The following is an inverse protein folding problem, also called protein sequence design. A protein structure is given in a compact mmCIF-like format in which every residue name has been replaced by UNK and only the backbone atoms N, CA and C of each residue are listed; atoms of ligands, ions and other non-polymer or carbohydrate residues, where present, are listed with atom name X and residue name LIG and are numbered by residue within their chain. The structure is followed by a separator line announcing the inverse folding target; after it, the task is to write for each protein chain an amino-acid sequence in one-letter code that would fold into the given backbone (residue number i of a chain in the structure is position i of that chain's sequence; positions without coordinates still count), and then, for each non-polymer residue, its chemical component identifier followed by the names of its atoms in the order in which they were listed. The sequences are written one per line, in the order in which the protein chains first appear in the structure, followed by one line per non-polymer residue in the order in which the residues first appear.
data_IF_610032595184
#
_entry.id   IF_610032595184
#
_cell.length_a   1.000
_cell.length_b   1.000
_cell.length_c   1.000
_cell.angle_alpha   90.00
_cell.angle_beta   90.00
_cell.angle_gamma   90.00
#
_symmetry.space_group_name_H-M   'P 1'
#
loop_
_entity.id
_entity.type
_entity.pdbx_description
1 polymer ?
#
# COMPACT_ATOMS: atom_id res chain seq x y z
N UNK A 1 -50.71 -7.14 19.08
CA UNK A 1 -50.83 -5.86 19.30
C UNK A 1 -50.01 -4.61 19.26
N UNK A 2 -48.96 -5.03 20.07
CA UNK A 2 -47.96 -3.77 20.63
C UNK A 2 -46.28 -3.33 19.73
N UNK A 3 -46.42 -4.65 19.06
CA UNK A 3 -44.73 -4.44 18.68
C UNK A 3 -44.49 -3.43 17.32
N UNK A 4 -45.48 -3.87 16.32
CA UNK A 4 -45.15 -3.32 15.16
C UNK A 4 -45.65 -1.87 15.05
N UNK A 5 -46.03 -1.93 15.98
CA UNK A 5 -46.53 -0.06 16.59
C UNK A 5 -45.32 0.53 16.92
N UNK A 6 -43.80 -0.18 17.43
CA UNK A 6 -42.89 0.85 18.06
C UNK A 6 -41.89 0.90 16.86
N UNK A 7 -41.78 0.11 15.63
CA UNK A 7 -41.15 0.91 14.51
C UNK A 7 -41.58 1.81 13.59
N UNK A 8 -40.33 2.10 12.64
CA UNK A 8 -40.93 3.88 12.13
C UNK A 8 -41.71 3.07 10.69
N UNK A 9 -42.13 3.62 10.07
CA UNK A 9 -42.77 3.88 8.95
C UNK A 9 -42.27 3.26 7.80
N UNK A 10 -40.79 3.64 7.72
CA UNK A 10 -39.75 3.29 7.02
C UNK A 10 -39.35 1.76 7.10
N UNK A 11 -38.99 1.28 8.66
CA UNK A 11 -38.57 0.25 8.74
C UNK A 11 -40.10 -0.92 8.67
N UNK A 12 -41.09 -0.25 8.76
CA UNK A 12 -42.24 -1.17 8.48
C UNK A 12 -42.43 -1.43 7.28
N UNK A 13 -42.13 -0.30 5.71
CA UNK A 13 -42.34 -0.47 4.57
C UNK A 13 -41.04 -1.21 4.17
N UNK A 14 -39.75 -1.23 4.41
CA UNK A 14 -38.71 -2.35 4.38
C UNK A 14 -39.11 -4.02 4.67
N UNK A 15 -39.63 -3.97 5.91
CA UNK A 15 -40.30 -5.46 6.00
C UNK A 15 -41.44 -6.06 5.15
N UNK A 16 -42.37 -5.09 4.77
CA UNK A 16 -43.64 -5.53 3.64
C UNK A 16 -42.42 -5.57 2.17
N UNK A 17 -41.95 -5.22 2.03
CA UNK A 17 -41.14 -5.15 0.71
C UNK A 17 -40.15 -6.70 1.10
N UNK A 18 -39.96 -7.01 2.29
CA UNK A 18 -39.03 -8.08 2.15
C UNK A 18 -40.44 -9.69 2.40
N UNK A 19 -41.03 -9.28 2.39
CA UNK A 19 -42.50 -10.23 2.65
C UNK A 19 -43.09 -9.93 1.25
N UNK A 20 -43.03 -9.26 0.63
CA UNK A 20 -43.92 -9.34 -0.66
C UNK A 20 -44.87 -8.26 -0.67
N UNK A 21 -45.21 -8.31 0.19
CA UNK A 21 -46.79 -7.21 0.60
C UNK A 21 -46.63 -5.80 -0.29
N UNK A 22 -47.22 -5.85 -1.15
CA UNK A 22 -47.66 -4.65 -2.20
C UNK A 22 -48.25 -3.30 -0.66
N UNK A 23 -47.06 -2.53 -0.75
CA UNK A 23 -47.65 -1.25 0.23
C UNK A 23 -47.58 -0.09 -1.47
N UNK A 24 -48.93 0.81 -0.35
CA UNK A 24 -49.26 1.98 -1.47
C UNK A 24 -48.57 3.50 -0.79
N UNK A 25 -47.96 4.18 -1.61
CA UNK A 25 -47.59 5.40 -1.18
C UNK A 25 -48.51 5.98 -0.64
N UNK A 26 -50.03 6.00 0.16
CA UNK A 26 -50.94 6.66 0.75
C UNK A 26 -51.23 5.83 2.03
N UNK A 27 -50.10 4.42 1.63
CA UNK A 27 -50.85 3.57 3.10
C UNK A 27 -49.99 4.65 4.32
N UNK A 28 -51.27 4.58 5.60
CA UNK A 28 -50.64 5.45 6.99
C UNK A 28 -49.84 3.72 7.43
N UNK A 29 -49.37 4.11 8.38
CA UNK A 29 -48.03 3.48 9.41
C UNK A 29 -49.12 2.40 9.68
N UNK A 30 -50.79 2.60 10.60
CA UNK A 30 -51.60 2.03 10.71
C UNK A 30 -51.64 0.45 9.59
N UNK A 31 -51.77 1.07 8.32
CA UNK A 31 -53.08 0.03 7.58
C UNK A 31 -51.39 -0.24 7.11
N UNK A 32 -50.45 -0.94 7.06
CA UNK A 32 -49.23 -1.39 7.00
C UNK A 32 -49.10 -1.84 8.16
N UNK A 33 -49.53 -2.15 9.30
CA UNK A 33 -49.11 -2.60 10.16
C UNK A 33 -50.34 -3.87 10.36
N UNK A 34 -51.32 -3.30 9.79
CA UNK A 34 -52.89 -4.00 9.49
C UNK A 34 -52.35 -5.46 8.43
N UNK A 35 -51.81 -4.61 7.37
CA UNK A 35 -51.49 -5.61 6.04
C UNK A 35 -50.51 -6.33 6.17
N UNK A 36 -49.22 -6.07 7.23
CA UNK A 36 -48.55 -7.24 7.23
C UNK A 36 -49.15 -8.18 8.53
N UNK A 37 -50.15 -7.92 9.44
CA UNK A 37 -50.63 -8.79 10.24
C UNK A 37 -51.64 -9.87 9.75
N UNK A 38 -52.35 -9.05 8.10
CA UNK A 38 -53.26 -10.15 7.53
C UNK A 38 -52.74 -11.26 6.91
N UNK A 39 -50.90 -10.69 6.46
CA UNK A 39 -50.58 -11.76 5.46
C UNK A 39 -50.38 -13.22 5.75
N UNK A 40 -50.95 -14.73 4.87
CA UNK A 40 -50.94 -15.50 5.52
C UNK A 40 -49.70 -16.14 6.18
N UNK A 41 -48.35 -15.27 5.51
CA UNK A 41 -47.34 -16.17 6.01
C UNK A 41 -46.96 -15.09 6.99
N UNK A 42 -47.45 -14.43 7.89
CA UNK A 42 -47.41 -13.89 9.31
C UNK A 42 -47.28 -14.84 10.83
N UNK A 43 -46.10 -14.79 10.85
CA UNK A 43 -44.94 -15.08 12.00
C UNK A 43 -44.70 -14.65 12.97
N UNK A 44 -45.26 -14.55 14.33
CA UNK A 44 -44.74 -13.10 14.89
C UNK A 44 -43.42 -12.89 15.11
N UNK A 45 -42.46 -14.33 15.33
CA UNK A 45 -40.94 -14.43 16.03
C UNK A 45 -40.12 -13.86 14.62
N UNK A 46 -40.67 -14.73 13.36
CA UNK A 46 -39.99 -13.99 11.81
C UNK A 46 -40.11 -12.23 12.15
N UNK A 47 -40.96 -12.43 11.84
CA UNK A 47 -41.33 -10.36 11.98
C UNK A 47 -40.67 -10.01 12.90
N UNK A 48 -40.69 -10.33 14.07
CA UNK A 48 -39.52 -9.61 15.11
C UNK A 48 -38.28 -9.47 14.72
N UNK A 49 -37.77 -10.57 14.11
CA UNK A 49 -36.38 -10.57 13.42
C UNK A 49 -35.78 -10.04 12.58
N UNK A 50 -36.64 -9.87 11.45
CA UNK A 50 -36.57 -9.34 10.10
C UNK A 50 -36.65 -7.59 10.93
N UNK A 51 -37.44 -7.56 11.27
CA UNK A 51 -37.18 -5.76 11.85
C UNK A 51 -36.49 -5.75 13.20
N UNK A 52 -35.32 -6.62 13.58
CA UNK A 52 -34.71 -6.22 14.91
C UNK A 52 -33.54 -6.29 13.62
N UNK A 53 -33.56 -6.81 12.38
CA UNK A 53 -32.17 -6.63 11.54
C UNK A 53 -32.10 -5.46 10.55
N UNK A 54 -33.19 -5.29 10.02
CA UNK A 54 -33.70 -3.65 9.65
C UNK A 54 -33.40 -2.86 9.86
N UNK A 55 -33.87 -3.00 11.53
CA UNK A 55 -33.11 -1.95 12.52
C UNK A 55 -31.71 -1.48 12.71
N UNK A 56 -30.87 -2.85 12.67
CA UNK A 56 -29.39 -2.83 12.87
C UNK A 56 -28.55 -2.38 11.59
N UNK A 57 -29.48 -3.11 10.15
CA UNK A 57 -28.82 -2.45 9.22
C UNK A 57 -28.90 -0.61 8.94
N UNK A 58 -29.77 -0.47 9.19
CA UNK A 58 -29.94 1.42 8.89
C UNK A 58 -29.31 2.30 10.16
N UNK A 59 -29.01 1.49 11.32
CA UNK A 59 -28.06 2.30 12.52
C UNK A 59 -26.58 2.01 12.20
N UNK A 60 -25.92 0.75 11.11
CA UNK A 60 -25.14 0.97 10.55
C UNK A 60 -24.93 1.78 9.72
N UNK A 61 -25.59 1.99 8.65
CA UNK A 61 -25.72 2.42 7.58
C UNK A 61 -25.52 4.44 7.79
N UNK A 62 -26.27 4.65 8.93
CA UNK A 62 -26.72 6.04 9.65
C UNK A 62 -25.16 6.31 10.66
N UNK A 63 -24.98 5.24 10.69
CA UNK A 63 -22.75 5.62 11.87
C UNK A 63 -22.12 5.75 10.29
N UNK A 64 -22.32 4.79 9.63
CA UNK A 64 -21.16 4.93 8.39
C UNK A 64 -21.24 6.35 7.72
N UNK A 65 -22.18 6.63 7.32
CA UNK A 65 -22.88 8.21 7.14
C UNK A 65 -22.12 9.04 7.95
N UNK A 66 -22.27 9.06 9.54
CA UNK A 66 -21.72 9.99 10.48
C UNK A 66 -20.23 10.06 10.40
N UNK A 67 -19.49 8.70 10.33
CA UNK A 67 -18.41 8.77 10.41
C UNK A 67 -17.60 9.36 8.79
N UNK A 68 -18.18 9.06 7.72
CA UNK A 68 -17.74 10.07 6.76
C UNK A 68 -17.93 11.13 6.58
N UNK A 69 -18.71 11.70 6.69
CA UNK A 69 -19.16 12.86 7.60
C UNK A 69 -17.97 13.66 8.08
N UNK A 70 -18.07 13.12 9.54
CA UNK A 70 -16.95 13.78 10.26
C UNK A 70 -15.66 13.70 10.02
N UNK A 71 -15.04 12.45 9.00
CA UNK A 71 -13.58 12.41 8.14
C UNK A 71 -13.46 13.40 7.20
N UNK A 72 -14.93 13.76 6.74
CA UNK A 72 -14.79 15.16 5.73
C UNK A 72 -14.25 16.08 6.44
N UNK A 73 -15.09 17.07 7.06
CA UNK A 73 -15.08 17.79 7.88
C UNK A 73 -13.36 17.72 8.41
N UNK A 74 -13.19 16.97 9.03
CA UNK A 74 -11.68 16.82 9.64
C UNK A 74 -10.52 17.09 8.44
N UNK A 75 -11.01 16.86 7.32
CA UNK A 75 -9.89 17.25 5.75
C UNK A 75 -9.90 18.51 5.32
N UNK A 76 -11.49 19.03 5.47
CA UNK A 76 -11.47 20.12 4.98
C UNK A 76 -10.84 21.09 5.86
N UNK A 77 -10.96 21.24 7.56
CA UNK A 77 -10.04 21.50 8.68
C UNK A 77 -8.38 21.61 8.40
N UNK A 78 -8.26 20.83 7.95
CA UNK A 78 -6.47 19.92 7.87
C UNK A 78 -6.34 21.64 6.53
N UNK A 79 -7.25 21.01 5.43
CA UNK A 79 -6.87 22.15 4.14
C UNK A 79 -7.09 23.17 4.68
N UNK A 80 -7.46 24.06 5.20
CA UNK A 80 -8.01 25.17 5.50
C UNK A 80 -6.61 25.41 6.79
N UNK A 81 -6.34 24.93 7.72
CA UNK A 81 -5.33 25.24 8.52
C UNK A 81 -3.93 25.46 7.80
N UNK A 82 -3.85 24.34 6.91
CA UNK A 82 -2.64 24.27 5.54
C UNK A 82 -2.49 25.53 4.62
N UNK A 83 -3.70 26.53 4.43
CA UNK A 83 -3.58 27.63 3.76
C UNK A 83 -3.79 28.57 4.61
N UNK A 84 -3.98 28.43 5.70
CA UNK A 84 -3.98 29.54 6.68
C UNK A 84 -1.71 29.79 6.91
N UNK A 85 -1.57 28.54 6.90
CA UNK A 85 0.21 28.71 7.12
C UNK A 85 0.49 29.25 5.56
N UNK A 86 0.23 28.57 4.81
CA UNK A 86 0.70 29.37 3.51
C UNK A 86 0.61 30.70 3.22
N UNK A 87 -0.69 31.28 3.67
CA UNK A 87 -0.78 32.75 3.51
C UNK A 87 0.17 33.61 4.42
N UNK A 88 0.20 32.93 5.82
CA UNK A 88 0.96 33.46 6.66
C UNK A 88 2.74 33.71 6.10
N UNK A 89 2.78 32.49 5.75
CA UNK A 89 4.35 31.95 5.03
C UNK A 89 4.59 33.29 3.96
N UNK A 90 3.81 32.76 3.34
CA UNK A 90 3.79 33.92 1.74
C UNK A 90 3.90 35.65 2.39
N UNK A 91 3.19 35.71 3.53
CA UNK A 91 3.19 37.16 4.15
C UNK A 91 4.69 37.59 4.91
N UNK A 92 5.46 36.52 5.45
CA UNK A 92 6.66 37.05 5.90
C UNK A 92 7.55 36.99 4.63
N UNK A 93 7.91 36.32 3.44
CA UNK A 93 8.61 36.59 2.47
C UNK A 93 8.28 37.62 2.00
N UNK A 94 7.22 38.89 2.40
CA UNK A 94 6.83 40.08 1.49
C UNK A 94 7.71 41.54 2.21
N UNK A 95 8.59 40.66 3.20
CA UNK A 95 9.05 41.77 4.38
C UNK A 95 10.69 41.60 4.20
N UNK A 96 11.22 40.83 3.70
CA UNK A 96 12.68 40.80 3.09
C UNK A 96 12.93 40.95 2.15
N UNK A 97 12.48 42.08 1.38
CA UNK A 97 13.35 42.48 0.34
C UNK A 97 14.77 43.40 0.22
N UNK A 98 15.65 42.47 0.27
CA UNK A 98 17.23 42.83 -0.12
C UNK A 98 18.21 42.03 -0.13
N UNK A 99 19.07 41.93 -1.57
CA UNK A 99 20.28 41.53 -1.99
C UNK A 99 20.27 39.97 -1.84
N UNK A 100 20.79 39.35 -3.62
CA UNK A 100 21.53 38.61 -3.89
C UNK A 100 21.29 37.15 -3.91
N UNK A 101 22.20 36.38 -4.83
CA UNK A 101 21.92 35.37 -5.45
C UNK A 101 21.09 34.53 -6.00
N UNK A 102 21.81 33.99 -7.65
CA UNK A 102 21.39 32.78 -8.20
C UNK A 102 20.64 31.74 -6.95
N UNK A 103 18.95 31.44 -7.32
CA UNK A 103 18.58 30.79 -6.18
C UNK A 103 19.30 29.04 -6.49
N UNK A 104 20.21 29.23 -5.28
CA UNK A 104 20.89 27.81 -4.93
C UNK A 104 19.47 27.15 -4.32
N UNK A 105 18.42 26.69 -5.07
CA UNK A 105 17.12 25.55 -4.99
C UNK A 105 17.85 24.63 -3.90
N UNK A 106 17.38 24.63 -2.20
CA UNK A 106 18.17 23.71 -1.62
C UNK A 106 18.17 22.71 -1.60
N UNK A 107 19.77 22.26 -2.35
CA UNK A 107 19.88 21.00 -2.83
C UNK A 107 19.06 19.81 -1.63
N UNK A 108 18.63 19.55 -2.84
CA UNK A 108 17.42 18.33 -2.79
C UNK A 108 18.70 16.71 -1.96
N UNK A 109 19.15 16.89 -1.09
CA UNK A 109 20.21 15.39 -0.47
C UNK A 109 19.09 13.94 -0.31
N UNK A 110 19.10 13.18 -0.81
CA UNK A 110 18.96 11.82 -0.97
C UNK A 110 19.12 11.68 0.15
N UNK A 111 20.40 11.78 0.70
CA UNK A 111 20.64 10.90 2.81
C UNK A 111 19.55 11.71 3.33
N UNK A 112 18.90 12.92 3.28
CA UNK A 112 17.74 12.84 4.17
C UNK A 112 16.21 12.15 3.71
N UNK A 113 15.92 11.33 2.44
CA UNK A 113 14.57 10.97 2.17
C UNK A 113 15.27 9.56 2.01
N UNK A 114 16.18 8.70 2.09
CA UNK A 114 16.24 7.47 2.25
C UNK A 114 17.23 7.08 3.06
N UNK A 115 17.37 6.19 4.10
CA UNK A 115 17.79 5.28 4.86
C UNK A 115 19.50 4.75 3.91
N UNK A 116 20.19 4.40 4.79
CA UNK A 116 21.91 3.72 4.17
C UNK A 116 21.10 2.46 3.49
N UNK A 117 21.83 1.65 2.75
CA UNK A 117 21.65 0.89 1.98
C UNK A 117 22.33 -0.74 3.46
N UNK A 118 21.19 -1.39 3.13
CA UNK A 118 21.68 -2.33 4.58
C UNK A 118 21.07 -3.81 3.92
N UNK A 119 22.03 -4.44 3.28
CA UNK A 119 21.97 -5.70 2.66
C UNK A 119 21.35 -6.84 3.66
N UNK A 120 21.43 -6.63 5.15
CA UNK A 120 20.56 -7.04 5.46
C UNK A 120 18.82 -7.46 5.49
N UNK A 121 18.57 -6.23 5.21
CA UNK A 121 16.87 -5.76 4.73
C UNK A 121 16.38 -5.68 3.46
N UNK A 122 17.53 -5.21 2.44
CA UNK A 122 17.09 -4.73 1.29
C UNK A 122 17.82 -5.26 0.13
N UNK A 123 17.27 -5.66 -0.95
CA UNK A 123 17.85 -6.94 -2.23
C UNK A 123 18.75 -4.68 -2.68
N UNK A 124 20.02 -5.17 -3.22
CA UNK A 124 20.58 -4.04 -4.07
C UNK A 124 19.79 -3.35 -5.01
N UNK A 125 19.62 -4.58 -5.82
CA UNK A 125 18.01 -4.17 -6.78
C UNK A 125 17.02 -3.06 -6.98
N UNK A 126 16.31 -3.84 -5.68
CA UNK A 126 15.34 -2.99 -5.48
C UNK A 126 15.75 -1.76 -4.33
N UNK A 127 16.91 -1.28 -3.51
CA UNK A 127 17.32 -0.42 -3.30
C UNK A 127 17.75 0.53 -4.45
N UNK A 128 18.52 0.10 -5.34
CA UNK A 128 18.86 1.03 -6.74
C UNK A 128 17.31 1.60 -7.11
N UNK A 129 16.08 0.47 -7.38
CA UNK A 129 15.10 0.61 -7.97
C UNK A 129 14.78 2.04 -7.03
N UNK A 130 14.19 1.98 -5.70
CA UNK A 130 13.94 2.77 -4.73
C UNK A 130 14.32 3.99 -4.94
N UNK A 131 15.87 4.21 -5.17
CA UNK A 131 16.87 5.66 -5.22
C UNK A 131 16.67 6.00 -6.89
N UNK A 132 16.45 5.63 -7.53
CA UNK A 132 16.25 6.03 -8.75
C UNK A 132 14.75 6.81 -9.05
N UNK A 133 13.83 6.25 -8.55
CA UNK A 133 12.56 6.93 -8.20
C UNK A 133 12.14 8.36 -7.39
N UNK A 134 13.44 7.97 -6.06
CA UNK A 134 13.60 9.10 -5.26
C UNK A 134 14.33 10.50 -6.39
N UNK A 135 15.60 10.19 -6.50
CA UNK A 135 16.04 10.93 -7.28
C UNK A 135 15.29 11.42 -8.18
N UNK A 136 14.47 11.13 -9.35
CA UNK A 136 13.75 11.20 -10.35
C UNK A 136 12.35 12.06 -9.63
N UNK A 137 11.86 11.67 -8.69
CA UNK A 137 10.96 12.72 -7.60
C UNK A 137 11.71 13.97 -6.92
N UNK A 138 13.18 13.76 -7.11
CA UNK A 138 13.73 14.93 -6.34
C UNK A 138 14.75 16.07 -7.51
N UNK A 139 14.13 15.60 -8.40
CA UNK A 139 14.34 16.34 -9.56
C UNK A 139 16.40 17.01 -9.60
N UNK A 140 16.91 15.39 -9.55
CA UNK A 140 18.21 15.67 -9.13
C UNK A 140 19.09 15.00 -10.39
N UNK A 141 19.65 15.90 -10.75
CA UNK A 141 21.13 15.60 -12.33
C UNK A 141 21.09 14.65 -12.41
N UNK A 142 21.19 13.65 -13.61
CA UNK A 142 22.05 12.77 -13.30
C UNK A 142 22.90 12.33 -12.93
N UNK A 143 24.29 13.47 -13.36
CA UNK A 143 25.38 13.94 -12.95
C UNK A 143 25.55 13.71 -11.27
N UNK A 144 25.00 14.08 -10.41
CA UNK A 144 24.67 13.93 -9.04
C UNK A 144 24.70 12.93 -8.76
N UNK A 145 24.17 11.89 -9.58
CA UNK A 145 23.42 10.66 -9.02
C UNK A 145 24.74 9.37 -8.38
N UNK A 146 25.24 9.75 -9.17
CA UNK A 146 26.74 8.51 -8.54
C UNK A 146 27.06 9.42 -6.73
N UNK A 147 27.26 10.20 -6.98
CA UNK A 147 27.62 11.07 -5.70
C UNK A 147 26.81 11.20 -4.70
N UNK A 148 25.42 11.21 -4.85
CA UNK A 148 24.26 11.06 -4.10
C UNK A 148 24.19 9.01 -3.67
N UNK A 149 24.52 8.53 -4.39
CA UNK A 149 24.57 7.16 -3.85
C UNK A 149 25.53 6.48 -3.53
N UNK A 150 26.94 7.32 -3.37
CA UNK A 150 28.10 6.86 -2.92
C UNK A 150 27.48 7.41 -1.11
N UNK A 151 27.20 8.56 -0.79
CA UNK A 151 26.55 8.48 0.79
C UNK A 151 25.84 7.95 1.29
N UNK A 152 24.61 7.24 0.46
CA UNK A 152 24.17 6.15 0.82
C UNK A 152 24.37 4.91 1.00
N UNK A 153 25.50 4.34 0.38
CA UNK A 153 25.90 3.10 0.13
C UNK A 153 27.14 2.72 1.50
N UNK A 154 27.44 1.41 2.13
CA UNK A 154 27.89 1.36 3.02
C UNK A 154 29.72 1.37 2.31
N UNK A 155 30.79 1.88 3.38
CA UNK A 155 31.93 1.81 2.50
C UNK A 155 32.89 0.97 1.74
N UNK A 156 32.31 -0.53 2.22
CA UNK A 156 32.55 -1.89 1.23
C UNK A 156 32.06 -1.56 -0.31
N UNK A 157 31.07 -0.83 -0.17
CA UNK A 157 30.38 -0.90 -1.84
C UNK A 157 30.85 0.29 -2.63
N UNK A 158 31.15 1.49 -1.77
CA UNK A 158 31.58 2.63 -2.11
C UNK A 158 32.82 2.09 -2.78
N UNK A 159 34.17 1.56 -2.12
CA UNK A 159 34.92 1.18 -2.60
C UNK A 159 35.22 0.65 -4.23
N UNK A 160 34.09 -0.35 -4.47
CA UNK A 160 33.78 -0.83 -5.77
C UNK A 160 33.84 0.69 -6.33
N UNK A 161 33.07 1.25 -6.48
CA UNK A 161 32.92 2.85 -7.70
C UNK A 161 34.06 3.44 -7.26
N UNK A 162 35.03 3.53 -6.50
CA UNK A 162 36.68 4.25 -6.28
C UNK A 162 37.19 3.47 -7.23
N UNK A 163 36.98 2.06 -7.39
CA UNK A 163 38.29 1.03 -7.99
C UNK A 163 37.91 1.45 -9.62
N UNK A 164 36.53 1.90 -10.21
CA UNK A 164 36.30 2.05 -11.58
C UNK A 164 37.11 3.37 -12.04
N UNK A 165 37.68 3.28 -13.52
CA UNK A 165 38.42 4.49 -13.68
C UNK A 165 37.69 5.83 -13.85
N UNK A 166 38.02 6.86 -13.82
CA UNK A 166 37.46 8.26 -13.92
C UNK A 166 36.76 8.84 -14.79
N UNK A 167 36.68 8.59 -15.92
CA UNK A 167 35.92 8.28 -17.00
C UNK A 167 34.21 7.93 -17.09
N UNK A 168 34.06 6.68 -16.57
CA UNK A 168 33.25 5.85 -16.12
C UNK A 168 32.28 5.94 -14.51
N UNK A 169 33.37 6.66 -13.62
CA UNK A 169 33.01 7.29 -12.45
C UNK A 169 31.45 8.00 -12.35
N UNK A 170 31.19 8.39 -12.96
CA UNK A 170 30.02 9.79 -13.34
C UNK A 170 28.84 8.77 -14.26
N UNK A 171 29.07 7.57 -14.42
CA UNK A 171 27.94 7.24 -15.52
C UNK A 171 27.39 6.52 -14.44
N UNK A 172 26.33 6.86 -13.89
CA UNK A 172 25.22 6.05 -12.70
C UNK A 172 25.02 4.56 -13.65
N UNK A 173 24.70 4.13 -15.29
CA UNK A 173 24.23 3.12 -15.95
C UNK A 173 25.58 2.34 -15.64
N UNK A 174 26.79 2.47 -15.62
CA UNK A 174 27.63 1.42 -15.21
C UNK A 174 27.91 1.47 -14.37
N UNK A 175 28.39 2.17 -13.26
CA UNK A 175 28.10 1.67 -11.67
C UNK A 175 27.23 1.26 -11.25
N UNK A 176 26.22 1.03 -11.63
CA UNK A 176 24.50 0.57 -11.07
C UNK A 176 24.66 -0.94 -11.63
N UNK A 177 25.69 -1.53 -13.58
CA UNK A 177 26.16 -2.22 -13.65
C UNK A 177 26.84 -2.99 -12.95
N UNK A 178 27.77 -2.37 -12.40
CA UNK A 178 29.32 -2.76 -11.25
C UNK A 178 28.95 -3.50 -10.28
N UNK A 179 27.56 -2.80 -9.51
CA UNK A 179 27.17 -3.12 -8.11
C UNK A 179 25.88 -4.16 -8.33
N UNK A 180 25.43 -4.29 -9.47
CA UNK A 180 24.56 -5.40 -9.55
C UNK A 180 25.57 -6.82 -9.80
N UNK A 181 26.46 -6.46 -10.27
CA UNK A 181 27.59 -7.59 -11.06
C UNK A 181 28.22 -8.06 -9.34
N UNK A 182 28.47 -7.21 -8.71
CA UNK A 182 29.36 -7.82 -7.32
C UNK A 182 28.48 -8.05 -6.40
N UNK A 183 27.47 -7.60 -6.52
CA UNK A 183 26.01 -8.32 -5.56
C UNK A 183 24.98 -9.42 -6.81
N UNK A 184 25.48 -9.84 -7.88
CA UNK A 184 25.11 -11.08 -8.55
C UNK A 184 25.87 -12.47 -6.83
N UNK A 185 25.00 -11.85 -5.84
CA UNK A 185 24.63 -12.80 -5.03
C UNK A 185 24.19 -14.00 -5.76
N UNK A 186 24.77 -15.14 -5.63
CA UNK A 186 24.20 -17.08 -6.34
C UNK A 186 22.58 -16.63 -6.06
N UNK A 187 21.57 -17.52 -6.78
CA UNK A 187 20.18 -17.48 -7.05
C UNK A 187 20.08 -18.08 -5.43
N UNK A 188 20.68 -18.53 -4.61
CA UNK A 188 20.61 -19.38 -3.21
C UNK A 188 20.10 -18.02 -2.14
N UNK A 189 20.04 -17.01 -1.85
CA UNK A 189 19.42 -16.22 -0.88
C UNK A 189 17.89 -16.11 -1.57
N UNK A 190 18.05 -15.67 -2.66
CA UNK A 190 16.37 -15.36 -3.19
C UNK A 190 15.43 -16.41 -3.02
N UNK A 191 16.25 -18.04 -3.15
CA UNK A 191 15.74 -19.27 -2.95
C UNK A 191 15.40 -18.83 -1.36
N UNK A 192 16.64 -19.05 -0.72
CA UNK A 192 16.04 -19.09 0.78
C UNK A 192 15.32 -18.27 1.60
N UNK A 193 15.39 -17.17 0.46
CA UNK A 193 14.24 -15.50 1.24
C UNK A 193 12.67 -15.87 0.80
N UNK A 194 12.58 -16.60 -0.33
CA UNK A 194 11.63 -17.11 -1.29
C UNK A 194 10.86 -18.62 -0.49
N UNK A 195 11.63 -19.12 0.18
CA UNK A 195 11.23 -20.31 0.68
C UNK A 195 11.11 -20.35 2.42
N UNK A 196 11.19 -19.46 3.01
CA UNK A 196 11.45 -19.23 4.61
C UNK A 196 10.81 -18.19 4.93
N UNK A 197 10.05 -17.33 3.89
CA UNK A 197 9.85 -15.56 4.33
C UNK A 197 8.29 -16.15 4.88
N UNK A 198 8.11 -15.71 5.90
CA UNK A 198 6.55 -16.01 6.63
C UNK A 198 6.16 -14.49 6.71
N UNK A 199 4.87 -14.06 6.73
CA UNK A 199 3.70 -12.87 6.71
C UNK A 199 4.23 -12.58 8.34
N UNK A 200 4.79 -11.27 8.50
CA UNK A 200 5.55 -10.42 9.95
C UNK A 200 3.93 -10.24 9.82
N UNK A 201 3.44 -10.05 11.54
CA UNK A 201 2.70 -9.08 12.57
C UNK A 201 2.21 -8.35 11.71
N UNK A 202 1.00 -7.68 11.59
CA UNK A 202 0.34 -6.81 11.17
C UNK A 202 0.49 -6.41 9.70
N UNK A 203 1.05 -7.28 8.69
CA UNK A 203 1.43 -6.91 7.08
C UNK A 203 -0.13 -7.88 6.53
N UNK A 204 0.02 -6.74 5.23
CA UNK A 204 -1.04 -7.29 4.20
C UNK A 204 -0.62 -8.64 3.57
N UNK A 205 -1.84 -9.56 3.24
CA UNK A 205 -1.71 -10.41 2.24
C UNK A 205 -1.22 -10.15 1.09
N UNK A 206 -1.54 -8.72 0.52
CA UNK A 206 -1.07 -8.29 -0.56
C UNK A 206 0.67 -8.23 -0.70
N UNK A 207 1.32 -7.47 0.46
CA UNK A 207 2.61 -7.27 0.88
C UNK A 207 3.47 -8.38 1.30
N UNK A 208 3.36 -9.52 1.46
CA UNK A 208 3.47 -10.99 1.33
C UNK A 208 3.88 -11.67 -0.01
N UNK A 209 2.37 -11.35 -1.11
CA UNK A 209 2.64 -12.01 -2.47
C UNK A 209 3.44 -10.92 -3.09
N UNK A 210 3.59 -9.89 -3.26
CA UNK A 210 4.49 -8.69 -3.85
C UNK A 210 6.33 -8.91 -3.56
N UNK A 211 6.45 -9.37 -2.46
CA UNK A 211 7.88 -9.68 -1.74
C UNK A 211 8.09 -11.27 -2.17
N UNK A 212 7.38 -12.05 -1.54
CA UNK A 212 7.26 -13.26 -2.78
C UNK A 212 7.44 -13.15 -4.51
N UNK A 213 7.20 -12.40 -5.07
CA UNK A 213 6.93 -12.44 -6.21
C UNK A 213 8.71 -11.99 -6.82
N UNK A 214 8.78 -11.22 -5.91
CA UNK A 214 10.18 -10.38 -6.26
C UNK A 214 11.67 -11.31 -5.80
N UNK A 215 11.13 -12.11 -4.84
CA UNK A 215 12.03 -13.06 -4.32
C UNK A 215 11.97 -14.15 -5.43
N UNK A 216 11.10 -14.81 -6.00
CA UNK A 216 11.06 -15.64 -6.91
C UNK A 216 11.41 -14.92 -8.53
N UNK A 217 11.01 -13.96 -8.73
CA UNK A 217 12.02 -13.38 -9.96
C UNK A 217 13.22 -12.92 -10.48
N UNK A 218 13.70 -12.33 -8.71
CA UNK A 218 15.58 -12.68 -9.06
C UNK A 218 16.35 -13.99 -8.78
N UNK A 219 15.38 -14.89 -8.14
CA UNK A 219 15.57 -16.37 -8.51
C UNK A 219 16.24 -16.63 -9.37
N UNK A 220 15.02 -16.35 -10.46
CA UNK A 220 14.51 -17.21 -11.58
C UNK A 220 15.94 -16.60 -12.70
N UNK A 221 16.10 -14.80 -12.36
CA UNK A 221 16.63 -14.21 -13.10
C UNK A 221 18.58 -14.63 -12.98
N UNK A 222 18.66 -15.00 -11.84
CA UNK A 222 19.85 -15.10 -11.30
C UNK A 222 20.49 -16.81 -11.53
N UNK A 223 19.60 -17.59 -12.08
CA UNK A 223 19.62 -18.88 -12.36
C UNK A 223 19.77 -18.79 -14.10
N UNK A 224 19.34 -17.70 -14.63
CA UNK A 224 19.24 -17.56 -16.17
C UNK A 224 18.51 -18.75 -16.66
N UNK A 225 17.03 -18.93 -15.82
CA UNK A 225 15.68 -19.15 -16.58
C UNK A 225 15.14 -18.60 -17.11
N UNK A 226 14.98 -19.09 -18.77
CA UNK A 226 14.59 -18.17 -20.05
C UNK A 226 13.05 -18.71 -20.22
N UNK A 227 12.58 -20.12 -19.84
CA UNK A 227 11.36 -20.50 -20.42
C UNK A 227 11.04 -21.65 -19.87
N UNK A 228 9.86 -22.24 -19.81
CA UNK A 228 9.09 -22.72 -18.75
C UNK A 228 9.57 -24.23 -18.76
N UNK A 229 10.76 -24.82 -19.15
CA UNK A 229 10.95 -25.68 -19.08
C UNK A 229 12.32 -25.91 -17.84
N UNK A 230 12.88 -25.36 -18.41
CA UNK A 230 13.93 -24.55 -17.39
C UNK A 230 13.77 -24.02 -15.90
N UNK A 231 12.84 -23.13 -16.12
CA UNK A 231 11.92 -23.62 -14.63
C UNK A 231 10.99 -24.38 -13.83
N UNK A 232 10.76 -25.30 -14.75
CA UNK A 232 10.11 -26.77 -13.88
C UNK A 232 11.44 -27.88 -13.38
N UNK A 233 12.12 -27.53 -14.23
CA UNK A 233 13.66 -28.54 -14.12
C UNK A 233 14.65 -27.83 -12.42
N UNK A 234 14.15 -26.07 -12.87
CA UNK A 234 14.88 -25.50 -11.41
C UNK A 234 13.97 -26.12 -9.90
N UNK A 235 12.23 -26.16 -10.58
CA UNK A 235 11.73 -26.34 -9.00
C UNK A 235 11.90 -27.67 -8.80
N UNK A 236 12.02 -29.03 -9.58
CA UNK A 236 12.22 -30.05 -9.17
C UNK A 236 13.51 -30.36 -8.83
N UNK A 237 14.76 -30.03 -9.09
CA UNK A 237 16.06 -29.47 -8.84
C UNK A 237 16.00 -29.41 -7.59
N UNK A 238 15.43 -28.39 -7.01
CA UNK A 238 15.17 -27.57 -5.71
C UNK A 238 14.80 -28.21 -4.54
N UNK A 239 13.35 -28.92 -4.95
CA UNK A 239 12.65 -30.05 -4.06
C UNK A 239 13.56 -31.42 -4.01
N UNK A 240 14.18 -31.63 -4.83
CA UNK A 240 15.52 -32.31 -4.69
C UNK A 240 16.13 -32.28 -3.30
N UNK A 241 17.17 -30.89 -3.77
CA UNK A 241 17.91 -30.46 -3.05
C UNK A 241 17.67 -30.58 -1.45
N UNK A 242 16.48 -29.99 -1.34
CA UNK A 242 16.32 -30.23 0.07
C UNK A 242 15.86 -31.06 0.74
N UNK A 243 15.84 -32.68 0.37
CA UNK A 243 15.18 -33.55 0.96
C UNK A 243 16.61 -34.86 0.63
N UNK A 244 17.67 -34.23 0.48
CA UNK A 244 18.99 -34.87 0.30
C UNK A 244 19.65 -34.35 1.38
N UNK A 245 19.74 -34.75 2.75
CA UNK A 245 20.50 -33.90 3.89
C UNK A 245 22.07 -33.62 3.43
N UNK A 246 22.42 -32.60 4.58
CA UNK A 246 24.12 -32.00 3.73
C UNK A 246 24.49 -33.54 4.70
N UNK A 247 25.04 -34.52 4.26
CA UNK A 247 25.71 -35.43 4.71
C UNK A 247 26.67 -35.53 3.20
N UNK A 248 27.79 -34.94 2.85
CA UNK A 248 29.06 -35.05 2.91
C UNK A 248 29.92 -33.99 2.87
#
# INVERSE_FOLDING_TARGET
MAFLAKHRKEELIALAEDMGIEISPTDKKIDICKKIKESPDFEEEFVRGCLEDIVKQREAEAAELKTQREAEALREEREFELEKIRLSNAAEINSVGSARSESVRPRRELRNLMQKYDGQVADISLYLSMFERQARTAEIEESEWVSQLMALLPLDLAQIIIKEPEDKMQDYLHIKGVLLERFKMKPEPFRVKFTQHQRKSGELWKELIFELRNYLEGWIDGVKVNDFETLNYLMITDQLKRRVSPEV
#
